data_IF_223834636817
#
_entry.id   IF_223834636817
#
_cell.length_a   1.000
_cell.length_b   1.000
_cell.length_c   1.000
_cell.angle_alpha   90.00
_cell.angle_beta   90.00
_cell.angle_gamma   90.00
#
_symmetry.space_group_name_H-M   'P 1'
#
loop_
_entity.id
_entity.type
_entity.pdbx_description
1 polymer ?
#
# COMPACT_ATOMS: atom_id res chain seq x y z
N UNK A 1 65.98 -32.90 -64.88
CA UNK A 1 65.99 -32.83 -63.48
C UNK A 1 66.22 -31.31 -63.09
N UNK A 2 64.53 -30.59 -63.30
CA UNK A 2 64.18 -29.15 -62.57
C UNK A 2 64.61 -28.77 -60.95
N UNK A 3 65.75 -28.67 -60.71
CA UNK A 3 66.00 -27.54 -59.19
C UNK A 3 64.64 -26.62 -59.05
N UNK A 4 63.81 -26.57 -58.02
CA UNK A 4 63.45 -25.57 -57.50
C UNK A 4 64.17 -25.10 -56.90
N UNK A 5 64.80 -23.70 -56.93
CA UNK A 5 65.35 -22.55 -56.25
C UNK A 5 64.21 -22.09 -54.77
N UNK A 6 63.90 -22.31 -53.93
CA UNK A 6 62.91 -22.25 -52.92
C UNK A 6 63.59 -20.45 -52.21
N UNK A 7 62.83 -19.16 -52.68
CA UNK A 7 63.14 -18.64 -52.27
C UNK A 7 62.97 -18.20 -50.64
N UNK A 8 64.13 -18.29 -49.86
CA UNK A 8 63.88 -17.86 -48.58
C UNK A 8 63.73 -16.45 -48.39
N UNK A 9 62.58 -16.23 -47.51
CA UNK A 9 62.12 -14.92 -46.67
C UNK A 9 62.62 -14.72 -45.51
N UNK A 10 63.85 -14.40 -45.38
CA UNK A 10 64.39 -14.19 -44.07
C UNK A 10 64.46 -12.50 -43.65
N UNK A 11 64.57 -12.74 -42.64
CA UNK A 11 64.78 -10.99 -41.79
C UNK A 11 65.93 -11.19 -41.09
N UNK A 12 66.69 -10.19 -40.70
CA UNK A 12 67.95 -9.99 -40.23
C UNK A 12 67.27 -9.79 -38.44
N UNK A 13 68.15 -10.79 -37.76
CA UNK A 13 67.86 -10.64 -36.11
C UNK A 13 68.41 -9.67 -35.80
N UNK A 14 67.67 -8.50 -35.21
CA UNK A 14 68.11 -7.34 -34.66
C UNK A 14 68.82 -7.74 -33.32
N UNK A 15 69.02 -8.33 -32.86
CA UNK A 15 70.18 -8.71 -31.66
C UNK A 15 71.63 -9.16 -32.25
N UNK A 16 71.48 -10.10 -33.52
CA UNK A 16 73.02 -10.40 -34.26
C UNK A 16 73.32 -10.17 -34.98
N UNK A 17 72.54 -9.50 -35.90
CA UNK A 17 72.20 -9.64 -37.35
C UNK A 17 71.72 -10.47 -38.67
N UNK A 18 72.28 -11.71 -38.02
CA UNK A 18 71.77 -13.15 -38.77
C UNK A 18 70.63 -13.07 -39.40
N UNK A 19 70.62 -13.85 -40.50
CA UNK A 19 68.96 -13.97 -41.36
C UNK A 19 68.43 -15.26 -40.96
N UNK A 20 66.94 -15.13 -40.40
CA UNK A 20 66.15 -15.77 -39.61
C UNK A 20 64.76 -15.49 -40.24
N UNK A 21 64.59 -17.13 -40.28
CA UNK A 21 63.34 -17.34 -40.82
C UNK A 21 62.30 -16.67 -39.55
N UNK A 22 61.26 -15.93 -40.75
CA UNK A 22 60.28 -14.96 -40.78
C UNK A 22 59.06 -15.40 -39.32
N UNK A 23 59.07 -16.96 -39.69
CA UNK A 23 58.07 -18.13 -38.62
C UNK A 23 59.01 -17.97 -37.40
N UNK A 24 59.92 -17.95 -36.95
CA UNK A 24 60.55 -17.99 -36.12
C UNK A 24 60.18 -17.31 -34.77
N UNK A 25 59.87 -17.70 -33.54
CA UNK A 25 59.59 -17.17 -32.19
C UNK A 25 60.72 -16.84 -31.67
N UNK A 26 62.19 -17.07 -32.03
CA UNK A 26 63.19 -16.74 -30.93
C UNK A 26 64.40 -16.84 -32.46
N UNK A 27 65.24 -16.06 -32.61
CA UNK A 27 66.18 -16.54 -33.63
C UNK A 27 67.22 -17.99 -33.34
N UNK A 28 67.09 -18.49 -34.22
CA UNK A 28 67.84 -20.25 -34.40
C UNK A 28 69.27 -19.64 -34.06
N UNK A 29 69.81 -18.76 -34.27
CA UNK A 29 71.77 -18.47 -34.21
C UNK A 29 71.85 -17.90 -33.28
N UNK A 30 71.20 -17.32 -32.39
CA UNK A 30 71.72 -16.42 -30.95
C UNK A 30 70.57 -16.93 -29.67
N UNK A 31 69.53 -17.74 -30.03
CA UNK A 31 68.85 -18.50 -29.09
C UNK A 31 67.81 -17.17 -28.39
N UNK A 32 68.15 -15.87 -28.83
CA UNK A 32 66.94 -14.93 -28.56
C UNK A 32 65.72 -14.59 -28.72
N UNK A 33 65.03 -14.62 -28.25
CA UNK A 33 63.19 -13.76 -28.29
C UNK A 33 63.45 -13.01 -29.46
N UNK A 34 62.57 -12.83 -30.10
CA UNK A 34 62.07 -12.10 -31.23
C UNK A 34 60.66 -11.04 -31.02
N UNK A 35 60.14 -11.37 -29.85
CA UNK A 35 59.38 -10.69 -29.33
C UNK A 35 58.98 -9.20 -29.28
N UNK A 36 58.75 -8.67 -29.76
CA UNK A 36 58.25 -6.88 -29.77
C UNK A 36 57.32 -6.83 -28.87
N UNK A 37 57.84 -6.76 -28.18
CA UNK A 37 56.94 -6.06 -26.73
C UNK A 37 55.86 -5.18 -26.89
N UNK A 38 54.69 -6.27 -26.76
CA UNK A 38 53.48 -4.72 -26.98
C UNK A 38 52.64 -4.19 -25.84
N UNK A 39 53.29 -2.89 -26.09
CA UNK A 39 52.64 -1.62 -25.05
C UNK A 39 51.18 -2.05 -24.78
N UNK A 40 50.38 -3.23 -24.45
CA UNK A 40 49.15 -2.77 -24.71
C UNK A 40 48.73 -3.06 -22.81
N UNK A 41 48.35 -2.22 -22.22
CA UNK A 41 48.40 -2.08 -20.73
C UNK A 41 47.87 -0.61 -20.10
N UNK A 42 47.21 0.10 -20.81
CA UNK A 42 46.83 0.93 -20.30
C UNK A 42 45.20 2.03 -20.80
N UNK A 43 44.76 1.38 -22.01
CA UNK A 43 43.85 1.77 -22.89
C UNK A 43 42.58 0.77 -22.22
N UNK A 44 42.65 -0.01 -21.88
CA UNK A 44 41.65 -1.53 -21.55
C UNK A 44 41.31 -1.37 -20.47
N UNK A 45 42.37 -1.12 -19.58
CA UNK A 45 41.64 -0.68 -17.88
C UNK A 45 40.91 0.30 -17.98
N UNK A 46 41.00 1.40 -18.54
CA UNK A 46 39.78 2.58 -18.52
C UNK A 46 38.83 2.20 -19.09
N UNK A 47 38.68 1.27 -20.10
CA UNK A 47 37.74 0.84 -20.40
C UNK A 47 36.57 -0.08 -19.63
N UNK A 48 37.52 -0.80 -18.96
CA UNK A 48 37.00 -1.81 -17.74
C UNK A 48 36.51 -0.87 -16.61
N UNK A 49 36.97 -0.06 -15.93
CA UNK A 49 36.33 0.44 -15.14
C UNK A 49 35.37 1.27 -15.50
N UNK A 50 35.32 2.55 -16.80
CA UNK A 50 34.18 2.94 -16.97
C UNK A 50 33.27 1.97 -17.50
N UNK A 51 33.80 0.98 -17.76
CA UNK A 51 32.31 -0.21 -18.10
C UNK A 51 31.69 -0.94 -16.83
N UNK A 52 32.48 -0.76 -15.77
CA UNK A 52 32.37 -1.24 -14.02
C UNK A 52 31.39 -0.20 -13.75
N UNK A 53 31.94 1.04 -13.95
CA UNK A 53 31.21 2.24 -13.26
C UNK A 53 29.78 2.25 -13.88
N UNK A 54 29.86 2.32 -14.93
CA UNK A 54 27.94 1.71 -15.84
C UNK A 54 27.33 0.96 -14.85
N UNK A 55 28.05 -0.30 -14.93
CA UNK A 55 27.09 -1.57 -14.08
C UNK A 55 27.09 -1.25 -12.76
N UNK A 56 27.81 -0.44 -12.08
CA UNK A 56 27.26 -0.32 -11.03
C UNK A 56 26.51 0.52 -10.10
N UNK A 57 26.69 1.96 -11.31
CA UNK A 57 25.18 2.60 -11.38
C UNK A 57 23.78 1.69 -11.52
N UNK A 58 23.86 1.08 -12.69
CA UNK A 58 22.56 0.14 -12.41
C UNK A 58 22.43 -0.78 -11.72
N UNK A 59 23.48 -1.77 -11.34
CA UNK A 59 23.33 -2.50 -9.76
C UNK A 59 22.50 -1.62 -8.96
N UNK A 60 23.01 -0.72 -8.70
CA UNK A 60 22.38 0.21 -7.44
C UNK A 60 21.60 0.81 -7.98
N UNK A 61 20.91 1.00 -9.35
CA UNK A 61 19.20 1.58 -8.83
C UNK A 61 18.28 0.31 -8.62
N UNK A 62 18.91 -0.96 -9.43
CA UNK A 62 18.24 -1.86 -8.82
C UNK A 62 17.91 -2.05 -7.26
N UNK A 63 19.34 -2.19 -6.62
CA UNK A 63 19.27 -2.04 -5.72
C UNK A 63 18.60 -1.23 -4.18
N UNK A 64 18.27 -0.24 -5.01
CA UNK A 64 18.15 1.55 -4.02
C UNK A 64 16.53 2.09 -4.80
N UNK A 65 15.88 1.56 -5.58
CA UNK A 65 14.51 1.83 -5.91
C UNK A 65 14.10 1.47 -7.38
N UNK A 66 14.92 0.60 -8.54
CA UNK A 66 13.95 0.43 -9.55
C UNK A 66 13.27 -0.37 -10.01
N UNK A 67 12.23 -1.49 -8.47
CA UNK A 67 11.12 -2.65 -9.07
C UNK A 67 10.95 -1.92 -7.70
N UNK A 68 9.64 -1.27 -7.74
CA UNK A 68 8.17 -1.43 -6.71
C UNK A 68 8.31 -2.93 -6.37
N UNK A 69 8.26 -3.36 -4.87
CA UNK A 69 8.24 -5.07 -4.70
C UNK A 69 7.06 -4.69 -5.36
N UNK A 70 6.91 -6.39 -5.96
CA UNK A 70 5.41 -7.05 -6.12
C UNK A 70 4.69 -7.21 -5.41
N UNK A 71 5.09 -7.27 -3.90
CA UNK A 71 4.24 -7.28 -2.64
C UNK A 71 4.26 -5.77 -2.16
N UNK A 72 3.02 -5.73 -1.09
CA UNK A 72 2.75 -4.45 -0.19
C UNK A 72 3.27 -4.77 1.19
N UNK A 73 2.84 -6.03 1.06
CA UNK A 73 3.38 -7.15 2.51
C UNK A 73 2.52 -8.68 2.96
N UNK A 74 2.95 -8.89 3.74
CA UNK A 74 2.25 -9.86 3.79
C UNK A 74 1.90 -10.61 5.71
N UNK A 75 0.50 -11.49 6.01
CA UNK A 75 0.15 -11.74 7.20
C UNK A 75 0.23 -13.02 7.64
N UNK A 76 0.97 -13.76 7.82
CA UNK A 76 1.65 -15.36 8.10
C UNK A 76 2.06 -16.18 7.30
N UNK A 77 2.56 -15.53 6.47
CA UNK A 77 2.60 -16.26 5.29
C UNK A 77 1.82 -15.89 3.71
N UNK A 78 0.95 -15.29 3.83
CA UNK A 78 -0.03 -14.67 3.07
C UNK A 78 0.49 -13.57 2.59
N UNK A 79 0.28 -13.69 1.21
CA UNK A 79 0.82 -11.95 0.28
C UNK A 79 -0.12 -11.24 0.54
N UNK A 80 0.05 -9.98 0.05
CA UNK A 80 -0.72 -8.65 -0.06
C UNK A 80 -0.16 -8.31 -1.28
N UNK A 81 -0.50 -8.40 -2.61
CA UNK A 81 0.25 -8.16 -3.80
C UNK A 81 -0.16 -6.90 -4.06
N UNK A 82 0.67 -5.85 -4.77
CA UNK A 82 0.62 -4.38 -5.03
C UNK A 82 -0.48 -4.15 -6.18
N UNK A 83 -1.34 -5.33 -7.30
CA UNK A 83 -2.34 -5.33 -7.64
C UNK A 83 -3.49 -5.26 -7.38
N UNK A 84 -3.84 -5.92 -6.23
CA UNK A 84 -4.91 -5.95 -5.38
C UNK A 84 -5.20 -4.84 -4.50
N UNK A 85 -3.77 -4.27 -3.39
CA UNK A 85 -3.74 -3.00 -2.96
C UNK A 85 -4.29 -2.18 -3.57
N UNK A 86 -3.35 -1.59 -4.75
CA UNK A 86 -3.68 -0.83 -6.02
C UNK A 86 -5.28 -0.48 -6.38
N UNK A 87 -5.81 -1.55 -7.01
CA UNK A 87 -7.32 -1.98 -7.12
C UNK A 87 -8.30 -1.53 -6.04
N UNK A 88 -8.09 -1.85 -4.90
CA UNK A 88 -8.77 -1.62 -3.29
C UNK A 88 -8.57 0.24 -3.27
N UNK A 89 -6.76 0.77 -3.64
CA UNK A 89 -7.12 1.95 -3.22
C UNK A 89 -7.92 2.91 -4.20
N UNK A 90 -7.70 2.50 -5.40
CA UNK A 90 -8.55 2.95 -6.20
C UNK A 90 -9.67 3.18 -6.77
N UNK A 91 -10.34 2.33 -5.84
CA UNK A 91 -11.61 1.99 -5.32
C UNK A 91 -12.38 3.43 -4.67
N UNK A 92 -10.93 3.14 -3.03
CA UNK A 92 -11.08 3.70 -2.00
C UNK A 92 -11.04 5.37 -2.37
N UNK A 93 -10.22 5.18 -3.19
CA UNK A 93 -9.94 7.08 -3.75
C UNK A 93 -11.08 7.70 -4.33
N UNK A 94 -12.29 6.62 -5.63
CA UNK A 94 -12.99 7.04 -6.11
C UNK A 94 -14.34 7.25 -5.10
N UNK A 95 -14.48 6.77 -4.01
CA UNK A 95 -15.44 7.08 -3.10
C UNK A 95 -15.34 8.24 -2.03
N UNK A 96 -14.10 8.33 -1.90
CA UNK A 96 -13.49 9.42 -1.16
C UNK A 96 -14.01 10.79 -1.99
N UNK A 97 -13.52 10.71 -3.14
CA UNK A 97 -13.89 11.69 -3.98
C UNK A 97 -15.31 11.83 -4.49
N UNK A 98 -16.30 11.17 -4.26
CA UNK A 98 -17.88 11.30 -4.85
C UNK A 98 -18.31 11.60 -3.61
N UNK A 99 -17.95 11.66 -2.26
CA UNK A 99 -17.90 11.66 -1.04
C UNK A 99 -17.91 13.23 -0.52
N UNK A 100 -16.42 13.74 -0.54
CA UNK A 100 -16.06 15.01 -0.46
C UNK A 100 -15.44 15.57 -1.34
N UNK A 101 -15.69 15.65 -2.86
CA UNK A 101 -15.23 16.15 -4.26
C UNK A 101 -14.16 15.88 -4.65
N UNK A 102 -14.21 15.99 -5.97
CA UNK A 102 -12.93 15.35 -6.58
C UNK A 102 -11.49 15.91 -6.70
N UNK A 103 -11.51 17.26 -6.33
CA UNK A 103 -10.60 17.62 -5.44
C UNK A 103 -9.89 17.59 -4.28
N UNK A 104 -10.68 16.53 -3.80
CA UNK A 104 -9.94 15.64 -2.49
C UNK A 104 -8.81 15.29 -1.83
N UNK A 105 -8.10 15.20 -2.59
CA UNK A 105 -6.68 14.63 -3.00
C UNK A 105 -5.44 15.48 -3.81
N UNK A 106 -5.98 16.73 -3.85
CA UNK A 106 -5.13 17.41 -4.69
C UNK A 106 -4.43 18.52 -3.94
N UNK A 107 -3.24 19.08 -4.39
CA UNK A 107 -2.27 19.95 -3.54
C UNK A 107 -1.99 19.07 -1.95
N UNK A 108 -1.27 20.33 -1.05
CA UNK A 108 -0.29 19.29 0.06
C UNK A 108 -0.98 18.86 1.02
N UNK A 109 -2.55 19.40 1.01
CA UNK A 109 -3.22 18.43 2.09
C UNK A 109 -3.80 17.26 1.46
N UNK A 110 -4.01 17.26 -0.47
CA UNK A 110 -4.75 16.28 -0.30
C UNK A 110 -3.77 15.25 -0.93
N UNK A 111 -2.46 15.66 -0.86
CA UNK A 111 -1.48 14.59 -0.86
C UNK A 111 -1.08 13.87 0.75
N UNK A 112 -1.55 14.51 1.70
CA UNK A 112 -1.53 13.77 3.48
C UNK A 112 -2.04 13.13 3.26
N UNK A 113 -3.77 13.52 2.65
CA UNK A 113 -5.19 13.04 2.78
C UNK A 113 -4.69 11.58 2.15
N UNK A 114 -4.19 11.19 1.27
CA UNK A 114 -3.97 10.11 0.39
C UNK A 114 -2.98 9.41 0.70
N UNK A 115 -2.11 9.55 1.53
CA UNK A 115 -1.26 9.00 2.46
C UNK A 115 -1.39 7.95 3.89
N UNK A 116 -2.59 9.07 4.01
CA UNK A 116 -3.76 8.69 5.09
C UNK A 116 -4.42 7.36 4.67
N UNK A 117 -4.99 7.63 3.82
CA UNK A 117 -5.82 6.78 2.97
C UNK A 117 -5.06 5.50 2.78
N UNK A 118 -4.01 5.32 2.07
CA UNK A 118 -3.19 4.03 1.88
C UNK A 118 -2.50 3.06 3.28
N UNK A 119 -2.22 4.09 4.35
CA UNK A 119 -1.81 3.50 5.56
C UNK A 119 -3.30 2.79 6.11
N UNK A 120 -4.26 3.79 6.23
CA UNK A 120 -5.90 3.08 6.75
C UNK A 120 -6.01 1.57 5.84
N UNK A 121 -6.38 1.96 4.05
CA UNK A 121 -6.50 0.50 3.77
C UNK A 121 -5.45 -0.11 3.83
N UNK A 122 -4.24 -0.31 4.38
CA UNK A 122 -3.11 -1.27 4.50
C UNK A 122 -3.75 -2.48 5.23
N UNK A 123 -3.96 -1.64 6.62
CA UNK A 123 -4.27 -1.91 7.87
C UNK A 123 -5.78 -2.62 7.97
N UNK A 124 -6.77 -2.02 6.89
CA UNK A 124 -8.04 -2.77 6.87
C UNK A 124 -7.60 -4.19 6.08
N UNK A 125 -6.61 -4.20 5.13
CA UNK A 125 -6.30 -5.46 4.30
C UNK A 125 -5.36 -6.70 5.30
N UNK A 126 -4.52 -6.19 6.11
CA UNK A 126 -3.99 -6.95 6.85
C UNK A 126 -5.23 -7.51 7.78
N UNK A 127 -6.29 -6.66 8.38
CA UNK A 127 -7.06 -6.55 9.45
C UNK A 127 -7.93 -8.29 8.78
N UNK A 128 -8.36 -7.87 7.53
CA UNK A 128 -9.00 -8.62 6.67
C UNK A 128 -8.40 -10.17 6.05
N UNK A 129 -7.32 -9.99 6.22
CA UNK A 129 -6.45 -11.48 5.94
C UNK A 129 -6.57 -12.43 7.09
N UNK A 130 -5.95 -11.43 8.48
CA UNK A 130 -6.05 -12.04 9.28
C UNK A 130 -7.41 -12.67 10.19
N UNK A 131 -8.51 -12.24 10.05
CA UNK A 131 -9.71 -12.35 10.26
C UNK A 131 -9.69 -13.86 9.31
N UNK A 132 -9.82 -14.08 7.99
CA UNK A 132 -9.67 -14.99 6.97
C UNK A 132 -9.25 -16.01 7.23
N UNK A 133 -7.92 -15.66 7.71
CA UNK A 133 -7.04 -17.27 8.56
C UNK A 133 -7.54 -17.33 10.12
N UNK A 134 -8.21 -16.71 10.30
CA UNK A 134 -8.23 -17.54 11.94
C UNK A 134 -10.10 -17.63 11.65
N UNK A 135 -10.84 -17.10 10.93
CA UNK A 135 -11.98 -17.91 10.22
C UNK A 135 -11.71 -19.29 9.67
N UNK A 136 -10.47 -19.29 8.60
CA UNK A 136 -10.41 -20.77 8.10
C UNK A 136 -9.47 -22.02 9.51
N UNK A 137 -8.98 -20.86 10.26
CA UNK A 137 -8.46 -22.19 11.78
C UNK A 137 -9.17 -22.81 12.27
N UNK A 138 -10.26 -21.49 12.59
CA UNK A 138 -11.81 -21.81 13.12
C UNK A 138 -12.77 -23.02 12.25
N UNK A 139 -12.81 -23.41 11.44
CA UNK A 139 -13.10 -24.62 10.59
C UNK A 139 -14.69 -23.47 9.71
N UNK A 140 -14.14 -22.29 9.52
CA UNK A 140 -14.97 -21.41 9.01
C UNK A 140 -14.48 -21.34 7.55
N UNK A 141 -14.86 -22.59 6.35
CA UNK A 141 -14.24 -22.35 5.05
C UNK A 141 -15.21 -22.52 4.28
N UNK A 142 -16.37 -23.35 4.52
CA UNK A 142 -17.56 -23.27 3.26
C UNK A 142 -18.69 -22.06 3.62
N UNK A 143 -18.77 -21.07 2.51
CA UNK A 143 -19.87 -20.77 1.93
C UNK A 143 -21.15 -20.95 1.66
N UNK A 144 -22.35 -21.13 1.86
CA UNK A 144 -23.65 -21.29 1.64
C UNK A 144 -24.23 -20.68 0.27
N UNK A 145 -23.61 -21.49 -1.25
CA UNK A 145 -24.03 -20.13 -2.49
C UNK A 145 -25.29 -19.55 -2.42
N UNK A 146 -26.32 -19.89 -1.94
CA UNK A 146 -27.72 -20.06 -1.84
C UNK A 146 -27.82 -18.53 -1.06
N UNK A 147 -26.82 -18.26 0.24
CA UNK A 147 -26.92 -17.27 1.07
C UNK A 147 -26.25 -16.00 0.45
N UNK A 148 -25.40 -16.70 -0.13
CA UNK A 148 -24.57 -15.34 -1.24
C UNK A 148 -25.57 -14.81 -2.13
N UNK A 149 -26.46 -15.72 -3.15
CA UNK A 149 -27.09 -15.37 -4.33
C UNK A 149 -28.50 -14.38 -3.46
N UNK A 150 -28.79 -15.04 -2.44
CA UNK A 150 -29.94 -13.93 -1.41
C UNK A 150 -29.66 -12.80 -1.21
N UNK A 151 -28.36 -12.96 -0.71
CA UNK A 151 -27.53 -11.26 0.30
C UNK A 151 -27.75 -10.52 -1.56
N UNK A 152 -27.42 -11.00 -2.89
CA UNK A 152 -26.93 -10.54 -4.03
C UNK A 152 -28.28 -9.70 -3.92
N UNK A 153 -29.55 -10.62 -4.34
CA UNK A 153 -30.90 -10.03 -4.46
C UNK A 153 -31.49 -9.46 -3.27
N UNK A 154 -31.33 -9.04 -2.14
CA UNK A 154 -31.50 -8.42 -0.92
C UNK A 154 -30.79 -7.13 -1.19
N UNK A 155 -29.54 -6.70 -1.42
CA UNK A 155 -29.07 -5.26 -2.03
C UNK A 155 -29.75 -5.43 -3.32
N UNK A 156 -30.00 -5.75 -4.01
CA UNK A 156 -30.23 -5.53 -5.40
C UNK A 156 -32.28 -4.58 -5.32
N UNK A 157 -32.82 -5.36 -4.38
CA UNK A 157 -34.08 -4.99 -3.87
C UNK A 157 -34.04 -3.77 -3.02
N UNK A 158 -33.32 -3.65 -2.07
CA UNK A 158 -33.22 -2.64 -0.95
C UNK A 158 -32.76 -1.34 -1.99
N UNK A 159 -31.88 -0.89 -3.11
CA UNK A 159 -31.17 -0.55 -3.85
C UNK A 159 -32.52 0.25 -5.02
N UNK A 160 -33.28 -0.64 -5.37
CA UNK A 160 -34.18 -0.90 -6.30
C UNK A 160 -33.81 -0.96 -7.93
N UNK A 161 -32.63 -1.55 -8.17
CA UNK A 161 -31.39 -2.04 -9.22
C UNK A 161 -32.61 -3.27 -10.13
N UNK A 162 -32.15 -2.91 -11.07
CA UNK A 162 -32.48 -3.93 -11.95
C UNK A 162 -31.31 -4.94 -12.07
N UNK A 163 -31.37 -6.19 -12.80
CA UNK A 163 -29.94 -6.93 -12.98
C UNK A 163 -29.33 -6.28 -13.80
N UNK A 164 -30.11 -5.53 -14.54
CA UNK A 164 -28.69 -4.53 -15.64
C UNK A 164 -28.01 -3.22 -14.91
N UNK A 165 -28.51 -2.78 -14.05
CA UNK A 165 -28.32 -1.54 -13.36
C UNK A 165 -27.70 -2.09 -12.61
N UNK A 166 -27.75 -2.96 -11.59
CA UNK A 166 -26.80 -3.43 -10.22
C UNK A 166 -25.27 -3.56 -11.15
N UNK A 167 -25.33 -4.61 -12.12
CA UNK A 167 -23.66 -5.05 -13.22
C UNK A 167 -23.51 -3.72 -13.72
N UNK A 168 -24.04 -2.31 -13.78
CA UNK A 168 -23.21 -1.46 -14.23
C UNK A 168 -22.94 -0.84 -13.23
N UNK A 169 -23.91 -0.56 -11.88
CA UNK A 169 -22.98 -0.15 -10.16
C UNK A 169 -22.53 -1.11 -9.81
N UNK A 170 -21.68 -1.41 -10.17
CA UNK A 170 -21.02 -2.56 -9.16
C UNK A 170 -19.91 -1.98 -9.23
N UNK A 171 -19.09 -1.46 -10.33
CA UNK A 171 -17.64 -0.52 -10.03
C UNK A 171 -16.95 -1.78 -10.43
N UNK A 172 -17.23 -3.05 -9.96
CA UNK A 172 -16.13 -4.23 -10.03
C UNK A 172 -16.96 -5.50 -11.11
N UNK A 173 -16.16 -6.51 -11.58
CA UNK A 173 -17.05 -7.85 -12.16
C UNK A 173 -17.93 -8.81 -11.04
N UNK A 174 -19.19 -9.28 -11.52
CA UNK A 174 -20.24 -9.77 -10.39
C UNK A 174 -19.11 -10.74 -9.57
N UNK A 175 -18.61 -11.64 -10.39
CA UNK A 175 -17.54 -12.58 -10.07
C UNK A 175 -17.32 -12.13 -8.52
N UNK A 176 -16.47 -11.14 -8.89
CA UNK A 176 -15.28 -10.23 -8.00
C UNK A 176 -16.43 -10.02 -6.68
N UNK A 177 -17.27 -9.12 -6.96
CA UNK A 177 -18.11 -8.79 -5.90
C UNK A 177 -18.89 -9.93 -5.45
N UNK A 178 -19.19 -11.47 -5.93
CA UNK A 178 -19.65 -12.87 -5.30
C UNK A 178 -18.31 -13.02 -4.48
N UNK A 179 -17.32 -12.77 -4.44
CA UNK A 179 -16.39 -13.75 -3.94
C UNK A 179 -15.78 -12.33 -2.49
N UNK A 180 -15.78 -11.13 -2.58
CA UNK A 180 -16.10 -10.41 -1.25
C UNK A 180 -17.07 -10.54 -0.64
N UNK A 181 -18.28 -10.42 -0.90
CA UNK A 181 -19.49 -11.09 -0.14
C UNK A 181 -19.28 -12.68 0.65
N UNK A 182 -18.85 -13.88 0.10
CA UNK A 182 -18.30 -14.93 0.38
C UNK A 182 -17.39 -14.52 1.92
N UNK A 183 -16.32 -13.48 1.42
CA UNK A 183 -15.15 -13.17 2.71
C UNK A 183 -15.95 -12.86 3.50
N UNK A 184 -16.60 -11.38 3.36
CA UNK A 184 -17.75 -10.63 4.23
C UNK A 184 -18.69 -11.68 4.99
N UNK A 185 -19.23 -12.83 4.33
CA UNK A 185 -19.74 -13.58 5.10
C UNK A 185 -19.24 -14.49 5.97
N UNK A 186 -17.63 -14.84 5.77
CA UNK A 186 -17.07 -15.75 6.86
C UNK A 186 -16.64 -15.20 7.79
N UNK A 187 -15.89 -14.03 7.71
CA UNK A 187 -15.68 -13.09 8.42
C UNK A 187 -16.69 -13.10 9.57
N UNK A 188 -18.27 -12.63 9.31
CA UNK A 188 -18.99 -11.81 9.64
C UNK A 188 -19.38 -13.66 10.85
N UNK A 189 -19.78 -14.93 10.40
CA UNK A 189 -19.40 -16.04 10.60
C UNK A 189 -18.97 -16.34 12.11
N UNK A 190 -17.84 -16.18 11.57
CA UNK A 190 -16.20 -16.44 12.51
C UNK A 190 -16.63 -15.03 13.73
N UNK A 191 -16.60 -13.89 13.24
CA UNK A 191 -16.73 -13.22 14.56
C UNK A 191 -18.15 -13.39 15.52
N UNK A 192 -19.26 -13.44 15.14
CA UNK A 192 -20.60 -13.55 15.48
C UNK A 192 -20.23 -15.32 16.74
N UNK A 193 -19.80 -16.27 16.07
CA UNK A 193 -20.09 -17.54 16.44
C UNK A 193 -18.53 -17.87 17.37
N UNK A 194 -17.78 -17.31 16.96
CA UNK A 194 -16.36 -17.61 17.55
C UNK A 194 -15.98 -16.80 18.53
N UNK A 195 -15.72 -15.72 18.14
CA UNK A 195 -15.30 -14.24 18.71
C UNK A 195 -15.97 -14.36 20.23
N UNK A 196 -17.39 -13.30 19.35
CA UNK A 196 -18.64 -13.12 20.14
C UNK A 196 -19.30 -13.55 20.82
N UNK A 197 -19.86 -15.39 20.44
CA UNK A 197 -20.43 -16.25 21.12
C UNK A 197 -21.29 -15.68 21.24
N UNK A 198 -22.69 -15.03 20.06
CA UNK A 198 -23.09 -14.29 20.34
C UNK A 198 -23.90 -13.71 21.96
N UNK A 199 -22.98 -13.28 22.13
CA UNK A 199 -22.93 -12.04 23.57
C UNK A 199 -24.11 -10.68 22.74
N UNK A 200 -24.42 -10.06 23.58
CA UNK A 200 -25.05 -8.84 23.05
C UNK A 200 -24.33 -7.78 23.72
N UNK A 201 -23.46 -7.83 24.76
CA UNK A 201 -22.81 -6.55 25.84
C UNK A 201 -21.41 -6.69 25.25
N UNK A 202 -20.90 -5.66 25.44
CA UNK A 202 -19.51 -5.40 25.42
C UNK A 202 -19.17 -5.78 24.10
N UNK A 203 -19.54 -6.48 22.71
CA UNK A 203 -19.34 -6.65 21.61
C UNK A 203 -18.24 -6.50 21.15
N UNK A 204 -17.80 -4.69 21.19
CA UNK A 204 -16.85 -4.09 20.73
C UNK A 204 -15.40 -4.18 21.87
N UNK A 205 -15.81 -4.17 23.06
CA UNK A 205 -14.48 -4.90 23.83
C UNK A 205 -14.35 -6.22 23.41
N UNK A 206 -15.28 -7.15 23.79
CA UNK A 206 -14.63 -8.63 23.34
C UNK A 206 -13.90 -8.82 21.90
N UNK A 207 -14.52 -7.92 20.88
CA UNK A 207 -13.76 -8.12 19.55
C UNK A 207 -12.65 -7.06 19.27
N UNK A 208 -12.20 -6.58 20.03
CA UNK A 208 -11.02 -5.41 20.74
C UNK A 208 -9.93 -6.17 21.29
N UNK A 209 -10.40 -6.70 22.03
CA UNK A 209 -9.18 -7.69 23.12
C UNK A 209 -8.97 -9.08 22.55
N UNK A 210 -10.23 -10.09 21.30
CA UNK A 210 -9.55 -10.50 20.64
C UNK A 210 -8.49 -10.60 19.14
N UNK A 211 -9.19 -8.88 18.81
CA UNK A 211 -8.15 -8.88 17.77
C UNK A 211 -7.02 -8.17 18.21
N UNK A 212 -6.45 -7.92 19.32
CA UNK A 212 -5.30 -7.47 20.26
C UNK A 212 -4.46 -8.71 20.28
N UNK A 213 -5.47 -9.77 20.68
CA UNK A 213 -4.47 -10.81 20.86
C UNK A 213 -4.35 -11.38 19.80
N UNK A 214 -4.97 -11.67 18.89
CA UNK A 214 -4.88 -12.00 17.24
C UNK A 214 -3.80 -11.29 16.77
N UNK A 215 -3.34 -9.88 16.82
CA UNK A 215 -2.58 -9.50 16.14
C UNK A 215 -0.94 -9.56 16.79
N UNK A 216 -1.33 -9.67 18.01
CA UNK A 216 0.21 -10.06 18.58
C UNK A 216 0.45 -12.06 18.08
N UNK A 217 -0.62 -12.76 18.24
CA UNK A 217 0.19 -14.15 17.50
C UNK A 217 0.96 -13.54 16.23
N UNK A 218 -0.27 -12.93 15.19
CA UNK A 218 0.05 -13.10 13.90
C UNK A 218 1.75 -12.17 13.60
N UNK A 219 2.18 -12.70 12.41
CA UNK A 219 3.43 -12.20 11.78
C UNK A 219 2.84 -11.48 10.78
N UNK A 220 2.97 -9.88 11.50
CA UNK A 220 2.68 -8.70 9.98
C UNK A 220 3.89 -8.37 9.04
N UNK A 221 4.42 -8.66 8.06
CA UNK A 221 5.67 -7.74 7.46
C UNK A 221 5.00 -6.88 6.22
N UNK A 222 5.44 -5.77 6.29
CA UNK A 222 4.92 -4.82 5.80
C UNK A 222 5.95 -4.19 4.35
N UNK A 223 5.93 -4.34 3.27
CA UNK A 223 7.18 -4.10 2.70
C UNK A 223 6.62 -2.03 1.80
N UNK A 224 5.45 -1.89 1.46
CA UNK A 224 5.47 -0.23 1.26
C UNK A 224 5.56 0.51 2.26
N UNK A 225 6.71 1.17 1.85
CA UNK A 225 6.73 2.41 2.75
C UNK A 225 5.97 3.83 2.24
N UNK A 226 5.09 3.73 2.89
CA UNK A 226 4.71 4.95 3.00
C UNK A 226 5.52 6.15 3.41
N UNK A 227 5.66 7.10 2.65
CA UNK A 227 6.55 8.20 3.32
C UNK A 227 5.72 8.87 4.52
N UNK A 228 6.23 8.96 5.57
CA UNK A 228 5.87 9.12 6.71
C UNK A 228 4.79 10.50 6.45
N UNK A 229 3.42 10.72 6.50
CA UNK A 229 3.21 12.10 6.69
C UNK A 229 3.62 12.65 7.71
N UNK A 230 4.24 13.85 7.40
CA UNK A 230 4.79 14.70 8.79
C UNK A 230 4.37 14.14 9.65
N UNK A 231 4.62 14.11 11.18
CA UNK A 231 4.04 13.44 12.11
C UNK A 231 3.39 15.05 11.81
N UNK A 232 1.70 14.58 12.54
CA UNK A 232 0.91 15.75 13.08
C UNK A 232 1.84 16.18 14.32
N UNK A 233 2.05 17.89 13.82
CA UNK A 233 1.97 18.46 15.15
C UNK A 233 0.79 17.94 15.64
N UNK A 234 0.93 17.03 16.38
CA UNK A 234 -0.11 16.33 17.38
C UNK A 234 0.54 17.05 18.91
N UNK A 235 -0.23 18.27 19.24
CA UNK A 235 0.26 18.95 20.10
C UNK A 235 0.04 17.40 21.14
N UNK A 236 -0.65 16.47 20.76
CA UNK A 236 -1.07 15.31 21.70
C UNK A 236 -0.29 14.47 21.63
N UNK A 237 1.18 14.73 21.27
CA UNK A 237 2.56 13.64 21.81
C UNK A 237 3.39 14.20 22.44
N UNK A 238 3.44 14.60 23.91
CA UNK A 238 4.42 15.07 24.90
C UNK A 238 4.62 14.39 26.04
N UNK A 239 5.01 13.44 25.58
CA UNK A 239 4.71 12.50 26.99
C UNK A 239 4.97 11.06 26.83
N UNK A 240 5.98 10.15 26.39
CA UNK A 240 6.58 8.68 26.88
C UNK A 240 4.88 7.87 25.73
N UNK A 241 5.53 6.69 25.52
CA UNK A 241 5.28 5.45 25.30
C UNK A 241 3.84 5.01 24.55
N UNK A 242 4.26 4.86 22.77
CA UNK A 242 3.18 3.74 22.36
C UNK A 242 2.66 2.25 22.46
N UNK A 243 2.03 2.14 23.65
CA UNK A 243 1.40 0.95 23.84
C UNK A 243 -0.27 1.20 24.37
N UNK A 244 -0.96 0.64 23.69
CA UNK A 244 -1.93 0.06 24.13
C UNK A 244 -3.34 0.72 23.74
N UNK A 245 -4.49 0.53 23.12
CA UNK A 245 -5.55 1.22 22.54
C UNK A 245 -6.32 1.90 23.58
N UNK A 246 -6.64 2.84 23.00
CA UNK A 246 -8.04 3.75 23.83
C UNK A 246 -9.16 3.48 23.11
N UNK A 247 -9.88 2.51 23.18
CA UNK A 247 -11.68 2.85 23.07
C UNK A 247 -11.90 4.45 22.81
N UNK A 248 -12.54 4.63 22.13
CA UNK A 248 -13.08 5.62 21.72
C UNK A 248 -13.84 6.42 22.56
N UNK A 249 -13.42 6.96 23.95
CA UNK A 249 -14.47 7.01 25.40
C UNK A 249 -16.03 7.63 24.90
N UNK A 250 -17.42 7.52 25.16
CA UNK A 250 -18.11 7.58 24.83
C UNK A 250 -18.37 9.36 25.77
N UNK A 251 -18.44 10.26 24.91
CA UNK A 251 -18.36 11.53 24.72
C UNK A 251 -19.32 12.02 26.29
N UNK A 252 -18.53 12.86 27.28
CA UNK A 252 -19.29 13.54 28.09
C UNK A 252 -20.58 13.85 27.41
N UNK A 253 -21.73 13.74 28.24
CA UNK A 253 -23.19 14.34 27.60
C UNK A 253 -23.02 15.98 28.25
N UNK A 254 -22.17 16.69 28.62
CA UNK A 254 -22.38 18.08 28.75
C UNK A 254 -21.25 18.36 27.73
N UNK A 255 -20.44 18.20 27.18
CA UNK A 255 -19.94 18.45 25.77
C UNK A 255 -20.68 17.95 24.68
N UNK A 256 -21.60 16.80 24.82
CA UNK A 256 -22.38 16.36 23.32
C UNK A 256 -23.64 17.27 23.48
N UNK A 257 -23.91 17.79 24.64
CA UNK A 257 -25.14 19.02 24.82
C UNK A 257 -25.03 20.66 23.85
N UNK A 258 -22.79 20.66 24.43
CA UNK A 258 -23.13 21.71 24.03
C UNK A 258 -22.61 21.91 22.58
N UNK A 259 -21.91 20.89 22.21
CA UNK A 259 -21.63 20.95 20.97
C UNK A 259 -22.88 20.97 20.11
N UNK A 260 -23.85 20.53 20.16
CA UNK A 260 -24.69 20.51 19.69
C UNK A 260 -25.97 21.80 19.61
N UNK A 261 -25.71 22.41 20.75
CA UNK A 261 -26.11 23.62 20.58
C UNK A 261 -25.38 24.64 20.23
N UNK A 262 -24.16 24.80 19.98
CA UNK A 262 -23.40 25.53 19.40
C UNK A 262 -23.22 25.38 17.75
N UNK A 263 -23.58 23.92 17.61
CA UNK A 263 -23.66 23.84 16.22
C UNK A 263 -25.09 24.50 15.39
N UNK A 264 -26.02 24.26 15.79
CA UNK A 264 -27.35 24.48 15.40
C UNK A 264 -27.29 26.16 15.83
N UNK A 265 -27.02 26.74 16.91
CA UNK A 265 -26.96 28.46 16.90
C UNK A 265 -25.89 28.86 15.55
N UNK A 266 -24.83 28.50 15.19
CA UNK A 266 -23.90 28.50 13.87
C UNK A 266 -24.93 28.62 12.89
N UNK A 267 -25.74 27.49 13.09
CA UNK A 267 -26.17 27.24 11.29
C UNK A 267 -27.32 28.27 11.43
N UNK A 268 -27.95 29.22 12.53
CA UNK A 268 -28.95 29.32 12.52
C UNK A 268 -28.90 30.75 12.17
N UNK A 269 -27.69 31.30 12.85
CA UNK A 269 -26.66 32.50 12.66
C UNK A 269 -26.64 32.33 10.93
N UNK A 270 -26.26 31.75 10.62
CA UNK A 270 -26.01 31.53 9.13
C UNK A 270 -27.37 31.70 7.88
N UNK A 271 -28.40 30.78 8.16
CA UNK A 271 -29.71 30.91 7.10
C UNK A 271 -30.70 31.25 7.79
N UNK A 272 -30.87 31.60 8.87
CA UNK A 272 -32.00 32.63 9.44
C UNK A 272 -33.17 31.41 9.47
N UNK A 273 -32.93 30.20 9.58
CA UNK A 273 -33.90 28.66 9.35
C UNK A 273 -33.60 28.17 10.93
N UNK A 274 -35.41 28.58 11.50
CA UNK A 274 -35.11 27.05 12.73
C UNK A 274 -35.62 26.26 12.34
N UNK A 275 -35.39 24.97 13.16
CA UNK A 275 -36.42 23.27 13.07
C UNK A 275 -35.08 22.47 12.29
N UNK A 276 -34.00 22.80 11.95
CA UNK A 276 -32.68 21.61 11.88
C UNK A 276 -32.27 21.02 13.06
N UNK A 277 -32.20 19.32 13.08
CA UNK A 277 -31.61 18.78 14.09
C UNK A 277 -30.03 18.56 13.90
N UNK A 278 -29.47 17.97 15.16
CA UNK A 278 -28.13 17.96 15.08
C UNK A 278 -27.51 16.72 15.51
N UNK A 279 -26.86 15.85 14.87
CA UNK A 279 -26.18 14.97 15.50
C UNK A 279 -24.82 14.81 15.82
N UNK A 280 -24.52 14.05 17.49
CA UNK A 280 -23.00 14.25 17.45
C UNK A 280 -22.40 13.73 17.30
N UNK A 281 -20.71 13.26 16.69
CA UNK A 281 -20.31 11.79 16.53
C UNK A 281 -18.62 12.13 17.08
N UNK A 282 -18.46 11.32 18.10
CA UNK A 282 -17.29 11.46 18.61
C UNK A 282 -16.02 10.32 18.05
N UNK A 283 -15.32 10.80 17.02
CA UNK A 283 -14.16 10.33 16.52
C UNK A 283 -12.89 10.09 17.47
N UNK A 284 -13.03 10.66 18.46
CA UNK A 284 -12.12 10.18 19.55
C UNK A 284 -10.90 11.45 19.54
N UNK A 285 -10.63 11.98 18.21
CA UNK A 285 -9.76 12.99 18.01
C UNK A 285 -10.30 13.97 17.66
N UNK A 286 -11.52 14.10 17.26
CA UNK A 286 -12.72 15.61 17.22
C UNK A 286 -14.10 14.88 17.06
N UNK A 287 -14.97 15.80 17.38
CA UNK A 287 -16.33 16.02 17.61
C UNK A 287 -16.86 16.88 16.47
N UNK A 288 -17.23 15.69 15.70
CA UNK A 288 -18.27 16.17 14.21
C UNK A 288 -19.87 16.06 14.95
N UNK A 289 -20.26 17.50 14.30
CA UNK A 289 -21.82 17.70 14.33
C UNK A 289 -22.39 17.73 13.33
N UNK A 290 -23.11 17.13 12.76
CA UNK A 290 -23.92 16.78 11.71
C UNK A 290 -25.34 17.68 11.70
N UNK A 291 -25.81 18.96 10.50
CA UNK A 291 -26.91 19.50 11.35
C UNK A 291 -27.75 18.87 9.52
N UNK A 292 -28.81 18.59 10.45
CA UNK A 292 -29.92 17.71 9.80
C UNK A 292 -31.09 18.17 9.40
N UNK A 293 -31.50 18.39 8.31
CA UNK A 293 -33.02 18.58 7.92
C UNK A 293 -33.95 17.61 7.05
N UNK A 294 -34.90 17.84 7.07
CA UNK A 294 -35.56 16.25 6.32
C UNK A 294 -35.02 15.22 6.09
N UNK A 295 -34.29 14.75 7.38
CA UNK A 295 -33.87 13.66 7.89
C UNK A 295 -32.17 13.56 6.87
N UNK A 296 -31.92 14.65 5.98
CA UNK A 296 -30.52 14.83 5.61
C UNK A 296 -29.41 15.61 5.65
N UNK A 297 -28.54 15.32 6.04
CA UNK A 297 -27.01 16.04 6.35
C UNK A 297 -26.74 17.13 5.68
N UNK A 298 -27.23 18.37 6.16
CA UNK A 298 -27.26 19.71 4.80
C UNK A 298 -25.81 20.49 5.60
N UNK A 299 -24.96 20.13 6.44
CA UNK A 299 -24.15 20.46 6.85
C UNK A 299 -23.36 20.31 7.73
N UNK A 300 -21.76 20.05 8.02
CA UNK A 300 -21.30 19.21 9.15
C UNK A 300 -19.89 20.42 9.29
N UNK A 301 -19.91 20.28 10.68
CA UNK A 301 -19.37 20.71 11.46
C UNK A 301 -17.86 20.45 12.16
N UNK A 302 -17.09 20.89 13.04
CA UNK A 302 -16.09 20.27 13.82
C UNK A 302 -16.04 21.25 15.09
N UNK A 303 -16.14 20.45 16.00
CA UNK A 303 -16.20 21.43 17.52
C UNK A 303 -14.77 21.09 18.44
N UNK A 304 -14.63 21.85 18.61
CA UNK A 304 -13.18 22.46 19.58
C UNK A 304 -13.53 23.20 20.42
N UNK A 305 -12.95 22.98 21.84
CA UNK A 305 -13.02 24.09 22.73
C UNK A 305 -13.85 25.08 23.20
N UNK A 306 -15.26 24.52 22.86
CA UNK A 306 -16.32 25.20 22.89
C UNK A 306 -16.89 26.17 21.83
N UNK A 307 -16.16 25.92 20.54
CA UNK A 307 -16.49 26.40 19.32
C UNK A 307 -16.46 25.44 18.23
N UNK A 308 -17.35 26.13 17.15
CA UNK A 308 -17.62 24.95 16.13
C UNK A 308 -17.14 25.36 14.75
N UNK A 309 -16.39 24.83 13.77
CA UNK A 309 -16.29 25.52 12.31
C UNK A 309 -16.66 24.44 11.34
N UNK A 310 -16.61 24.85 10.22
CA UNK A 310 -16.87 24.16 8.91
C UNK A 310 -15.87 23.00 8.64
N UNK A 311 -16.41 21.72 8.41
CA UNK A 311 -15.41 20.49 7.28
C UNK A 311 -15.19 20.81 6.02
#
# INVERSE_FOLDING_TARGET
MNEISGIHNDRPCPNCGEGNDRQNAYCVRCGRSLQKGRRRGKTWIVLFVLIGLAHIGVAGYFITGGFKSKLVGRVNGEEITRKEFSNRLDRAKKLYEFRFGKDFFKGTAGEENFIRLKAQLLEEVVMEKLLLQEAKSGGYANVPEKEIDEQIEAIKKNHGLSEADFKNKLGVGLLEFKEELKKDWLISQFVEKAVLKGSQDNREQLFQEWLTAAKSRGKVETYEKFDAPPPIQSVCCKGGGCAGGEKVRSLDPKVEKEARAKALQYYEAQKGKNGASARVINFGCHIQVDIIEEGKVVLSLTFDRGEVKEI
#
